data_IF_451131164838
#
_entry.id   IF_451131164838
#
_cell.length_a   1.000
_cell.length_b   1.000
_cell.length_c   1.000
_cell.angle_alpha   90.00
_cell.angle_beta   90.00
_cell.angle_gamma   90.00
#
_symmetry.space_group_name_H-M   'P 1'
#
loop_
_entity.id
_entity.type
_entity.pdbx_description
1 polymer ?
#
# COMPACT_ATOMS: atom_id res chain seq x y z
N UNK A 1 7.55 -5.29 -5.52
CA UNK A 1 6.65 -6.10 -5.39
C UNK A 1 6.32 -6.38 -6.65
N UNK A 2 6.07 -7.80 -6.43
CA UNK A 2 5.98 -8.95 -7.49
C UNK A 2 4.20 -8.30 -8.23
N UNK A 3 2.97 -8.39 -7.08
CA UNK A 3 1.98 -7.73 -7.87
C UNK A 3 1.48 -6.38 -7.77
N UNK A 4 2.41 -5.58 -8.63
CA UNK A 4 2.51 -3.85 -8.31
C UNK A 4 1.04 -3.52 -8.74
N UNK A 5 0.48 -4.10 -9.58
CA UNK A 5 -1.07 -3.78 -10.23
C UNK A 5 -2.05 -4.10 -9.26
N UNK A 6 -1.85 -4.97 -8.71
CA UNK A 6 -3.03 -5.39 -7.70
C UNK A 6 -2.87 -4.09 -6.57
N UNK A 7 -1.15 -4.27 -6.15
CA UNK A 7 -1.46 -3.12 -4.68
C UNK A 7 -1.81 -1.89 -5.20
N UNK A 8 -1.48 -1.00 -6.61
CA UNK A 8 -2.67 -0.28 -6.96
C UNK A 8 -4.14 -0.41 -7.10
N UNK A 9 -4.94 -1.31 -7.69
CA UNK A 9 -5.93 -1.43 -7.73
C UNK A 9 -6.38 -0.81 -6.56
N UNK A 10 -5.77 -1.91 -5.47
CA UNK A 10 -6.41 -1.71 -3.57
C UNK A 10 -6.14 -0.64 -3.32
N UNK A 11 -5.30 0.01 -2.98
CA UNK A 11 -5.08 1.55 -3.20
C UNK A 11 -6.38 1.80 -3.77
N UNK A 12 -6.38 1.43 -4.68
CA UNK A 12 -7.89 2.83 -5.21
C UNK A 12 -9.22 2.61 -4.92
N UNK A 13 -9.24 1.17 -5.07
CA UNK A 13 -10.55 0.78 -4.77
C UNK A 13 -10.98 0.08 -3.50
N UNK A 14 -10.00 -0.20 -2.54
CA UNK A 14 -10.56 -0.85 -1.18
C UNK A 14 -10.11 0.07 0.30
N UNK A 15 -8.99 1.06 -0.29
CA UNK A 15 -8.44 1.94 0.95
C UNK A 15 -9.45 3.60 0.96
N UNK A 16 -9.60 3.06 2.57
CA UNK A 16 -9.70 4.83 2.64
C UNK A 16 -8.97 5.60 3.47
N UNK A 17 -9.05 6.98 2.56
CA UNK A 17 -8.10 7.93 2.56
C UNK A 17 -8.80 9.30 3.74
N UNK A 18 -7.93 10.23 4.52
CA UNK A 18 -6.60 9.97 4.69
C UNK A 18 -6.45 8.65 5.83
N UNK A 19 -5.64 8.04 5.46
CA UNK A 19 -4.64 6.68 6.20
C UNK A 19 -3.33 7.27 6.76
N UNK A 20 -2.83 6.46 7.53
CA UNK A 20 -1.54 6.56 7.97
C UNK A 20 -0.57 5.38 7.69
N UNK A 21 0.48 5.22 7.29
CA UNK A 21 1.90 4.19 7.13
C UNK A 21 0.84 2.96 7.59
N UNK A 22 0.86 2.93 9.22
CA UNK A 22 0.28 2.27 9.92
C UNK A 22 -1.06 1.35 9.35
N UNK A 23 -1.97 2.02 9.24
CA UNK A 23 -3.16 2.11 8.51
C UNK A 23 -3.17 0.92 7.83
N UNK A 24 -2.15 1.23 6.63
CA UNK A 24 -2.57 0.88 4.84
C UNK A 24 -1.37 -0.07 5.15
N UNK A 25 -0.32 -0.55 6.09
CA UNK A 25 0.08 -1.75 6.28
C UNK A 25 -0.29 -2.79 6.96
N UNK A 26 -1.44 -2.37 8.11
CA UNK A 26 -2.59 -3.28 8.72
C UNK A 26 -3.42 -3.63 7.69
N UNK A 27 -4.05 -3.27 6.85
CA UNK A 27 -4.76 -3.18 5.51
C UNK A 27 -4.55 -4.33 4.83
N UNK A 28 -3.00 -3.90 4.30
CA UNK A 28 -1.98 -4.73 3.96
C UNK A 28 -1.93 -6.33 4.10
N UNK A 29 -1.49 -6.50 5.45
CA UNK A 29 -1.47 -7.22 6.18
C UNK A 29 -2.67 -8.43 5.82
N UNK A 30 -3.97 -8.06 5.93
CA UNK A 30 -5.28 -8.65 6.02
C UNK A 30 -5.49 -9.38 4.64
N UNK A 31 -4.62 -8.95 3.65
CA UNK A 31 -5.30 -9.46 2.58
C UNK A 31 -4.67 -10.58 1.97
N UNK A 32 -5.01 -11.69 1.63
CA UNK A 32 -4.75 -12.91 1.23
C UNK A 32 -4.25 -12.98 0.01
N UNK A 33 -4.62 -12.28 -1.11
CA UNK A 33 -3.92 -11.87 -2.04
C UNK A 33 -2.63 -11.39 -2.46
N UNK A 34 -2.18 -11.03 -1.40
CA UNK A 34 -0.67 -10.62 -1.29
C UNK A 34 0.44 -11.70 -0.97
N UNK A 35 1.79 -11.67 -1.01
CA UNK A 35 2.43 -12.86 -0.94
C UNK A 35 3.15 -11.72 0.64
N UNK A 36 3.79 -13.10 1.49
CA UNK A 36 4.88 -12.25 2.74
C UNK A 36 5.84 -10.82 2.36
N UNK A 37 6.69 -11.54 0.41
CA UNK A 37 7.61 -10.50 0.64
C UNK A 37 6.80 -9.35 0.08
N UNK A 38 5.68 -9.21 -0.80
CA UNK A 38 4.72 -8.46 -1.34
C UNK A 38 4.54 -7.34 0.27
N UNK A 39 3.79 -7.88 1.29
CA UNK A 39 3.92 -6.96 2.36
C UNK A 39 4.94 -6.40 3.03
N UNK A 40 5.75 -6.94 3.12
CA UNK A 40 7.48 -6.74 3.50
C UNK A 40 7.91 -6.03 3.05
N UNK A 41 7.62 -6.12 1.61
CA UNK A 41 8.24 -5.02 0.48
C UNK A 41 7.65 -3.35 0.79
N UNK A 42 6.15 -3.54 0.77
CA UNK A 42 5.30 -2.58 0.87
C UNK A 42 5.60 -1.94 2.30
N UNK A 43 5.64 -2.40 3.41
CA UNK A 43 5.51 -1.94 4.68
C UNK A 43 6.93 -1.06 5.01
N UNK A 44 8.59 -1.94 3.92
CA UNK A 44 9.60 -1.66 4.12
C UNK A 44 9.79 -0.69 3.05
N UNK A 45 9.24 -0.09 1.96
CA UNK A 45 9.46 1.47 1.03
C UNK A 45 8.45 2.31 1.32
N UNK A 46 7.44 2.07 2.24
CA UNK A 46 6.52 3.32 2.23
C UNK A 46 7.31 3.97 3.28
N UNK A 47 7.21 5.33 3.36
CA UNK A 47 7.99 5.95 4.31
C UNK A 47 6.41 6.41 5.49
N UNK A 48 7.36 6.40 6.60
CA UNK A 48 6.02 6.65 7.63
C UNK A 48 5.70 8.44 6.94
N UNK A 49 4.24 8.27 7.31
CA UNK A 49 3.78 9.40 7.32
C UNK A 49 2.12 9.37 6.99
N UNK A 50 1.11 10.59 6.83
CA UNK A 50 0.02 10.16 6.32
C UNK A 50 -0.42 10.31 5.19
N UNK A 51 -1.42 9.50 4.12
CA UNK A 51 -1.79 9.72 2.21
C UNK A 51 -3.12 9.92 2.93
N UNK A 52 -3.19 11.17 2.15
CA UNK A 52 -4.86 11.56 1.63
C UNK A 52 -5.10 11.22 0.03
N UNK A 53 -4.56 10.31 -0.44
CA UNK A 53 -4.94 9.62 -1.44
C UNK A 53 -4.46 8.55 -1.94
N UNK A 54 -4.39 7.28 -2.84
CA UNK A 54 -4.21 6.18 -3.50
C UNK A 54 -2.90 6.89 -4.20
N UNK A 55 -2.84 7.86 -5.12
CA UNK A 55 -1.61 8.18 -5.69
C UNK A 55 -0.17 9.00 -5.09
N UNK A 56 -0.69 8.82 -3.82
CA UNK A 56 0.82 9.76 -2.83
C UNK A 56 1.25 8.45 -1.87
N UNK A 57 0.32 7.02 -1.91
CA UNK A 57 1.10 6.17 -2.01
C UNK A 57 2.08 5.55 -2.99
N UNK A 58 1.05 5.51 -4.10
CA UNK A 58 1.61 5.11 -5.42
C UNK A 58 3.22 5.72 -5.45
N UNK A 59 3.42 6.81 -5.63
CA UNK A 59 4.16 8.02 -5.79
C UNK A 59 5.14 7.40 -4.61
N UNK A 60 4.79 7.51 -3.51
CA UNK A 60 5.88 6.70 -2.31
C UNK A 60 6.20 5.93 -2.94
N UNK A 61 6.08 4.64 -3.11
CA UNK A 61 6.29 3.77 -3.34
C UNK A 61 6.89 3.39 -4.99
N UNK A 62 7.02 4.42 -5.32
CA UNK A 62 7.67 4.38 -6.98
C UNK A 62 6.77 3.76 -7.95
N UNK A 63 5.37 3.78 -7.91
CA UNK A 63 4.77 2.56 -8.58
C UNK A 63 3.68 3.81 -9.65
N UNK A 64 4.66 4.26 -10.09
CA UNK A 64 3.48 5.29 -10.97
C UNK A 64 4.13 4.70 -12.67
#
# INVERSE_FOLDING_TARGET
MQNAQGTIDHLKTHQTYPATKADLVAECDNLSDFSEEDKKEFGGKLPEGTYNSADEVIAALGLQ
#
